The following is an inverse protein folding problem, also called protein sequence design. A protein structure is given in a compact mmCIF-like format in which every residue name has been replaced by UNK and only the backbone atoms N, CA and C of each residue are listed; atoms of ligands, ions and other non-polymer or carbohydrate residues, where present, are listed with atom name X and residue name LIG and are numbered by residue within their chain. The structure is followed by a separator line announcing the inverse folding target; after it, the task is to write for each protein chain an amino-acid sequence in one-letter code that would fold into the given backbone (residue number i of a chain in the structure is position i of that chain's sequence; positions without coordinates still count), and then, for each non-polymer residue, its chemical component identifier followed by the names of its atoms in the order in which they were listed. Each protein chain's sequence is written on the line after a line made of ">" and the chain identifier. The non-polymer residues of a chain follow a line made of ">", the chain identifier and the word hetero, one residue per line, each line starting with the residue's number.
data_IF_848871699064
#
_entry.id   IF_848871699064
#
_cell.length_a   1.000
_cell.length_b   1.000
_cell.length_c   1.000
_cell.angle_alpha   90.00
_cell.angle_beta   90.00
_cell.angle_gamma   90.00
#
_symmetry.space_group_name_H-M   'P 1'
#
loop_
_entity.id
_entity.type
_entity.pdbx_description
1 polymer ?
#
# COMPACT_ATOMS: atom_id res chain seq x y z
N UNK A 1 -22.96 24.25 6.87
CA UNK A 1 -22.63 23.45 5.52
C UNK A 1 -21.71 22.60 5.29
N UNK A 2 -21.53 21.15 5.13
CA UNK A 2 -20.60 20.10 5.00
C UNK A 2 -20.44 20.35 2.94
N UNK A 3 -19.20 20.51 2.99
CA UNK A 3 -18.49 20.75 1.51
C UNK A 3 -18.51 19.30 1.08
N UNK A 4 -18.87 19.31 0.44
CA UNK A 4 -18.52 17.60 -0.55
C UNK A 4 -17.38 17.43 -1.30
N UNK A 5 -16.34 17.14 -0.88
CA UNK A 5 -15.37 17.00 -1.29
C UNK A 5 -15.44 15.67 -2.30
N UNK A 6 -15.58 15.76 -3.52
CA UNK A 6 -15.52 14.56 -4.24
C UNK A 6 -13.68 14.10 -4.41
N UNK A 7 -13.59 12.46 -3.78
CA UNK A 7 -12.80 11.78 -3.79
C UNK A 7 -12.59 11.49 -4.91
N UNK A 8 -11.49 11.99 -5.42
CA UNK A 8 -10.23 12.14 -6.69
C UNK A 8 -9.68 11.23 -6.74
N UNK A 9 -10.64 9.93 -7.17
CA UNK A 9 -10.21 8.74 -7.02
C UNK A 9 -9.30 8.35 -8.24
N UNK A 10 -7.93 8.27 -8.59
CA UNK A 10 -7.07 8.29 -9.87
C UNK A 10 -7.76 7.12 -10.98
N UNK A 11 -7.47 6.68 -11.80
CA UNK A 11 -7.97 6.07 -13.06
C UNK A 11 -6.70 4.82 -12.87
N UNK A 12 -5.93 4.84 -11.86
CA UNK A 12 -5.00 3.66 -11.98
C UNK A 12 -6.25 2.55 -11.15
N UNK A 13 -6.58 3.28 -9.92
CA UNK A 13 -7.27 2.69 -9.27
C UNK A 13 -8.68 2.37 -9.59
N UNK A 14 -9.38 2.90 -10.31
CA UNK A 14 -10.56 2.10 -11.29
C UNK A 14 -10.58 1.56 -12.02
N UNK A 15 -8.97 1.09 -12.72
CA UNK A 15 -8.93 -0.20 -12.72
C UNK A 15 -8.99 -1.83 -12.03
N UNK A 16 -8.58 -1.30 -10.66
CA UNK A 16 -8.66 -2.75 -10.22
C UNK A 16 -10.03 -2.59 -9.62
N UNK A 17 -11.12 -2.13 -9.64
CA UNK A 17 -12.62 -2.25 -9.20
C UNK A 17 -13.53 -2.63 -10.47
N UNK A 18 -12.64 -2.76 -11.30
CA UNK A 18 -14.14 -3.18 -12.57
C UNK A 18 -13.61 -4.32 -12.99
N UNK A 19 -12.76 -4.88 -12.93
CA UNK A 19 -12.11 -6.21 -13.06
C UNK A 19 -12.50 -7.53 -12.03
N UNK A 20 -13.61 -8.02 -12.10
CA UNK A 20 -14.16 -9.44 -11.62
C UNK A 20 -12.87 -10.27 -10.94
N UNK A 21 -12.95 -10.70 -9.76
CA UNK A 21 -12.35 -12.38 -9.60
C UNK A 21 -10.46 -12.28 -10.55
N UNK A 22 -9.64 -11.27 -10.63
CA UNK A 22 -8.37 -11.73 -10.10
C UNK A 22 -7.55 -11.93 -8.90
N UNK A 23 -7.14 -13.38 -8.46
CA UNK A 23 -7.17 -13.80 -7.73
C UNK A 23 -5.17 -14.35 -8.02
N UNK A 24 -4.39 -13.91 -7.01
CA UNK A 24 -3.04 -15.00 -6.45
C UNK A 24 -3.14 -16.32 -6.44
N UNK A 25 -2.23 -16.94 -7.06
CA UNK A 25 -2.39 -18.22 -6.92
C UNK A 25 -1.57 -18.89 -5.70
N UNK A 26 -1.95 -19.93 -5.26
CA UNK A 26 -1.54 -20.40 -3.88
C UNK A 26 0.41 -20.63 -4.19
N UNK A 27 1.06 -20.66 -5.35
CA UNK A 27 2.27 -20.30 -5.55
C UNK A 27 2.56 -19.06 -5.16
N UNK A 28 2.02 -18.00 -5.92
CA UNK A 28 2.72 -16.68 -5.58
C UNK A 28 2.78 -16.29 -4.06
N UNK A 29 1.79 -17.11 -3.63
CA UNK A 29 1.59 -16.76 -1.96
C UNK A 29 2.29 -17.49 -1.06
N UNK A 30 2.69 -18.41 -1.38
CA UNK A 30 3.64 -19.42 -0.78
C UNK A 30 5.21 -18.04 -0.66
N UNK A 31 5.42 -18.40 -2.26
CA UNK A 31 6.48 -16.90 -2.45
C UNK A 31 6.57 -15.75 -1.79
N UNK A 32 5.66 -15.58 -1.62
CA UNK A 32 4.78 -13.53 -0.68
C UNK A 32 5.57 -13.51 0.80
N UNK A 33 5.21 -14.66 1.17
CA UNK A 33 5.33 -15.64 2.89
C UNK A 33 6.74 -16.24 3.01
N UNK A 34 7.37 -15.65 1.93
CA UNK A 34 9.01 -16.71 2.24
C UNK A 34 9.02 -18.55 2.59
N UNK A 35 8.02 -19.06 1.95
CA UNK A 35 7.78 -20.15 1.62
C UNK A 35 8.08 -21.39 0.59
N UNK A 36 9.32 -20.62 0.22
CA UNK A 36 9.58 -21.29 -1.40
C UNK A 36 9.34 -23.03 -1.15
N UNK A 37 9.27 -23.86 -0.47
CA UNK A 37 9.28 -25.35 -0.29
C UNK A 37 7.46 -25.45 -0.63
N UNK A 38 7.05 -24.38 0.53
CA UNK A 38 5.65 -25.02 -0.31
C UNK A 38 5.05 -24.46 -1.30
N UNK A 39 5.80 -22.94 -1.82
CA UNK A 39 5.41 -22.85 -3.49
C UNK A 39 5.36 -23.79 -4.58
N UNK A 40 6.37 -24.61 -4.22
CA UNK A 40 6.83 -26.02 -5.69
C UNK A 40 5.68 -26.54 -5.55
N UNK A 41 5.26 -27.10 -4.33
CA UNK A 41 3.82 -28.20 -4.75
C UNK A 41 2.45 -27.61 -4.80
N UNK A 42 2.61 -26.45 -5.37
CA UNK A 42 0.94 -25.71 -5.59
C UNK A 42 1.66 -24.89 -7.54
N UNK A 43 0.24 -25.69 -8.14
CA UNK A 43 0.39 -24.51 -9.47
C UNK A 43 0.07 -23.40 -9.76
N UNK A 44 1.30 -22.24 -10.06
CA UNK A 44 1.17 -21.05 -10.33
C UNK A 44 0.02 -20.48 -11.75
N UNK A 45 0.00 -19.47 -11.45
CA UNK A 45 -0.97 -19.11 -12.77
C UNK A 45 0.10 -17.70 -12.74
N UNK A 46 1.21 -17.58 -13.75
CA UNK A 46 2.56 -16.41 -13.26
C UNK A 46 2.05 -15.43 -14.21
N UNK A 47 1.18 -15.64 -15.36
CA UNK A 47 0.94 -13.81 -16.06
C UNK A 47 -0.25 -13.31 -15.24
N UNK A 48 -0.93 -14.01 -14.89
CA UNK A 48 -2.30 -13.29 -13.57
C UNK A 48 -1.83 -13.00 -12.45
N UNK A 49 -1.03 -13.87 -12.07
CA UNK A 49 -0.08 -13.30 -10.52
C UNK A 49 0.87 -11.88 -10.31
N UNK A 50 1.76 -12.23 -11.60
CA UNK A 50 2.36 -10.74 -11.86
C UNK A 50 1.80 -9.82 -12.19
N UNK A 51 0.72 -9.77 -12.78
CA UNK A 51 -0.46 -8.41 -12.67
C UNK A 51 -0.68 -8.07 -11.86
N UNK A 52 -1.21 -8.51 -10.87
CA UNK A 52 -1.64 -8.47 -9.63
C UNK A 52 -0.64 -7.89 -9.00
N UNK A 53 0.48 -8.45 -8.64
CA UNK A 53 1.58 -8.27 -7.91
C UNK A 53 2.21 -7.21 -8.35
N UNK A 54 2.00 -6.32 -9.62
CA UNK A 54 2.74 -5.44 -9.91
C UNK A 54 2.30 -4.07 -9.75
N UNK A 55 0.88 -4.43 -9.63
CA UNK A 55 -0.05 -3.29 -9.23
C UNK A 55 0.05 -2.82 -7.59
N UNK A 56 0.03 -3.95 -6.61
CA UNK A 56 0.90 -3.60 -5.54
C UNK A 56 2.04 -3.13 -5.11
N UNK A 57 2.71 -3.61 -6.27
CA UNK A 57 4.29 -3.24 -6.21
C UNK A 57 4.53 -1.33 -6.73
N UNK A 58 3.56 -1.11 -7.43
CA UNK A 58 3.25 0.10 -8.12
C UNK A 58 2.45 0.85 -6.38
N UNK A 59 2.16 0.46 -6.19
CA UNK A 59 1.23 1.06 -4.66
C UNK A 59 2.84 1.54 -3.83
N UNK A 60 3.95 0.59 -2.96
CA UNK A 60 4.63 0.42 -2.24
C UNK A 60 5.19 1.32 -3.31
N UNK A 61 5.83 1.50 -3.93
CA UNK A 61 6.48 2.67 -4.59
C UNK A 61 6.27 3.77 -4.21
N UNK A 62 4.79 4.35 -4.68
CA UNK A 62 3.98 5.43 -4.49
C UNK A 62 3.89 6.02 -3.01
N UNK A 63 4.03 4.82 -1.93
CA UNK A 63 4.49 4.93 -0.48
C UNK A 63 5.43 5.23 0.35
N UNK A 64 6.67 4.40 -0.68
CA UNK A 64 7.86 4.81 -0.35
C UNK A 64 8.56 6.00 -0.57
N UNK A 65 7.71 6.91 -2.17
CA UNK A 65 7.79 7.86 -2.57
C UNK A 65 7.40 9.13 -1.42
N UNK A 66 6.36 8.60 -0.73
CA UNK A 66 5.36 9.89 -0.25
C UNK A 66 6.24 10.17 1.09
N UNK A 67 7.11 9.09 1.88
CA UNK A 67 7.60 9.24 2.76
C UNK A 67 8.58 9.69 2.54
N UNK A 68 9.32 9.33 1.93
CA UNK A 68 10.73 9.91 1.25
C UNK A 68 10.68 11.96 1.16
N UNK A 69 9.30 12.41 0.32
CA UNK A 69 9.02 13.77 0.34
C UNK A 69 9.01 14.03 1.71
N UNK A 70 7.82 13.54 2.72
CA UNK A 70 7.81 14.01 4.07
C UNK A 70 9.56 13.97 4.47
N UNK A 71 10.53 12.96 5.06
CA UNK A 71 11.45 12.73 5.26
C UNK A 71 12.25 14.54 4.84
N UNK A 72 12.91 14.43 3.67
CA UNK A 72 13.29 15.07 3.44
C UNK A 72 12.94 17.03 3.24
N UNK A 73 11.33 17.16 3.72
CA UNK A 73 11.20 18.68 3.44
C UNK A 73 11.26 19.35 4.49
N UNK A 74 11.91 18.92 5.78
CA UNK A 74 12.29 19.31 6.89
C UNK A 74 11.01 20.03 7.66
N UNK A 75 9.97 19.60 7.25
CA UNK A 75 8.88 20.03 7.54
C UNK A 75 8.42 19.07 9.29
N UNK A 76 8.99 18.18 9.45
CA UNK A 76 9.00 16.97 10.17
C UNK A 76 9.70 17.59 11.76
N UNK A 77 9.17 17.30 12.93
CA UNK A 77 10.34 17.32 14.31
C UNK A 77 10.56 15.81 14.00
N UNK A 78 11.62 15.78 15.04
CA UNK A 78 12.62 14.83 15.29
C UNK A 78 11.52 13.25 15.33
N UNK A 79 10.99 13.20 16.45
CA UNK A 79 10.36 12.28 16.92
C UNK A 79 9.43 11.52 15.80
N UNK A 80 8.98 12.62 14.90
CA UNK A 80 7.56 12.19 13.29
C UNK A 80 8.49 11.47 12.42
N UNK A 81 10.01 12.21 12.25
CA UNK A 81 10.57 11.71 11.34
C UNK A 81 10.97 10.23 11.82
N UNK A 82 11.49 10.01 12.83
CA UNK A 82 11.72 8.53 12.81
C UNK A 82 11.05 7.49 12.68
N UNK A 83 9.77 7.92 13.16
CA UNK A 83 8.50 7.22 13.10
C UNK A 83 8.24 6.57 11.14
N UNK A 84 8.30 8.47 10.45
CA UNK A 84 8.13 8.26 9.33
C UNK A 84 9.49 7.46 8.27
N UNK A 85 10.82 7.49 8.84
CA UNK A 85 11.52 6.34 8.24
C UNK A 85 11.57 5.12 8.50
N UNK A 86 11.03 4.51 9.60
CA UNK A 86 10.17 3.20 10.05
C UNK A 86 9.31 2.69 9.31
N UNK A 87 8.29 3.63 9.09
CA UNK A 87 7.26 3.36 7.99
C UNK A 87 7.71 3.14 6.94
N UNK A 88 8.50 3.76 5.95
CA UNK A 88 9.16 3.83 4.79
C UNK A 88 10.11 1.93 4.91
N UNK A 89 10.70 2.01 5.80
CA UNK A 89 11.32 1.04 6.06
C UNK A 89 10.38 -0.33 6.22
N UNK A 90 9.13 -0.79 6.23
CA UNK A 90 8.36 -1.20 6.12
C UNK A 90 8.05 -1.35 4.93
N UNK A 91 7.28 -0.35 4.25
CA UNK A 91 7.06 -0.17 2.73
C UNK A 91 8.06 -0.69 1.70
N UNK A 92 9.69 -0.22 1.83
CA UNK A 92 10.19 -0.69 1.17
C UNK A 92 10.59 -2.50 1.18
N UNK A 93 10.50 -3.29 2.57
CA UNK A 93 10.13 -4.17 2.59
C UNK A 93 9.26 -5.18 2.24
N UNK A 94 8.14 -4.47 2.14
CA UNK A 94 6.73 -5.16 1.50
C UNK A 94 7.52 -5.42 -0.30
N UNK A 95 7.63 -3.94 -0.79
CA UNK A 95 8.03 -4.02 -1.98
C UNK A 95 8.91 -4.88 -2.57
N UNK A 96 9.96 -5.06 -2.06
CA UNK A 96 11.21 -6.03 -1.69
C UNK A 96 10.11 -7.38 -2.14
N UNK A 97 9.68 -8.01 -1.31
CA UNK A 97 9.06 -9.35 -1.18
C UNK A 97 8.42 -9.18 -2.73
N UNK A 98 7.16 -8.27 -2.70
CA UNK A 98 6.83 -8.34 -4.04
C UNK A 98 7.39 -8.57 -5.32
N UNK A 99 8.22 -7.66 -5.40
CA UNK A 99 9.22 -7.83 -6.44
C UNK A 99 10.07 -8.92 -6.58
N UNK A 100 10.56 -9.60 -5.56
CA UNK A 100 11.00 -11.11 -5.25
C UNK A 100 10.14 -11.85 -5.82
N UNK A 101 8.84 -12.04 -5.35
CA UNK A 101 7.81 -12.73 -5.99
C UNK A 101 7.28 -12.77 -7.55
N UNK A 102 7.12 -11.66 -8.20
CA UNK A 102 7.51 -11.53 -9.47
C UNK A 102 8.37 -12.29 -10.47
N UNK A 103 9.97 -11.61 -9.99
CA UNK A 103 10.73 -12.36 -10.29
C UNK A 103 10.73 -13.93 -10.37
N UNK A 104 10.81 -14.37 -9.19
CA UNK A 104 10.34 -16.21 -9.15
C UNK A 104 8.90 -16.78 -10.30
N UNK A 105 8.18 -15.33 -10.06
CA UNK A 105 7.25 -16.35 -11.13
C UNK A 105 7.37 -16.01 -12.52
N UNK A 106 8.81 -15.28 -13.07
CA UNK A 106 9.20 -15.06 -14.45
C UNK A 106 8.60 -13.80 -15.17
N UNK A 107 8.39 -12.79 -14.12
CA UNK A 107 7.39 -11.42 -14.45
C UNK A 107 8.19 -10.57 -14.28
N UNK A 108 8.25 -9.98 -14.76
CA UNK A 108 9.14 -8.25 -14.32
C UNK A 108 8.65 -7.41 -14.27
N UNK A 109 9.04 -6.73 -12.52
CA UNK A 109 8.73 -6.17 -11.73
C UNK A 109 8.51 -4.89 -12.01
N UNK A 110 7.38 -4.04 -11.80
CA UNK A 110 6.89 -2.52 -12.50
C UNK A 110 8.38 -1.59 -11.62
N UNK A 111 9.02 -0.84 -12.72
CA UNK A 111 9.77 0.44 -12.65
C UNK A 111 9.05 1.26 -11.24
N UNK A 112 9.92 1.85 -10.15
CA UNK A 112 9.73 3.25 -9.41
C UNK A 112 9.50 3.95 -10.58
N UNK A 113 8.46 5.57 -10.34
CA UNK A 113 8.59 6.06 -11.00
C UNK A 113 9.82 7.32 -10.41
N UNK A 114 10.02 8.64 -10.97
CA UNK A 114 10.82 9.88 -10.69
C UNK A 114 10.05 10.02 -8.84
N UNK A 115 10.86 10.35 -8.47
CA UNK A 115 10.97 11.09 -6.98
C UNK A 115 9.88 12.48 -7.72
N UNK A 116 10.18 13.08 -8.42
CA UNK A 116 9.47 14.62 -9.17
C UNK A 116 8.21 14.23 -9.53
N UNK A 117 8.23 12.46 -10.19
CA UNK A 117 6.80 12.49 -10.63
C UNK A 117 6.06 12.08 -9.58
N UNK A 118 6.13 11.32 -8.55
CA UNK A 118 5.54 11.24 -7.54
C UNK A 118 5.13 12.71 -6.35
N UNK A 119 6.29 13.13 -6.47
CA UNK A 119 5.99 14.65 -5.46
C UNK A 119 4.86 15.44 -6.29
N UNK A 120 4.99 15.55 -8.37
CA UNK A 120 3.58 16.15 -8.59
C UNK A 120 2.45 15.41 -8.45
N UNK A 121 2.37 14.04 -8.52
CA UNK A 121 0.84 13.34 -8.38
C UNK A 121 0.50 13.36 -7.21
N UNK A 122 1.23 13.25 -6.00
CA UNK A 122 1.02 13.56 -4.36
C UNK A 122 0.62 14.98 -4.03
N UNK A 123 0.63 16.02 -5.27
CA UNK A 123 0.44 17.32 -4.84
C UNK A 123 1.54 18.11 -3.82
N UNK A 124 3.10 17.38 -3.63
CA UNK A 124 3.91 17.81 -2.46
C UNK A 124 4.36 19.21 -2.42
N UNK A 125 4.33 19.87 -3.59
CA UNK A 125 4.57 21.01 -3.36
C UNK A 125 3.49 22.24 -2.54
N UNK A 126 2.45 21.81 -2.51
CA UNK A 126 1.56 21.93 -1.07
C UNK A 126 1.90 22.02 0.06
N UNK A 127 2.43 20.82 0.61
CA UNK A 127 2.78 20.50 2.06
C UNK A 127 3.65 22.33 2.82
N UNK A 128 3.14 22.50 3.73
CA UNK A 128 3.83 23.25 4.04
C UNK A 128 4.12 23.28 5.94
N UNK A 129 3.26 22.13 6.28
CA UNK A 129 3.44 21.91 7.78
C UNK A 129 3.74 20.52 8.04
N UNK A 130 4.23 19.93 9.64
CA UNK A 130 4.02 18.70 9.69
C UNK A 130 2.59 18.06 9.42
N UNK A 131 1.81 18.76 9.77
CA UNK A 131 0.19 18.09 9.71
C UNK A 131 -0.37 17.89 8.31
N UNK A 132 0.60 18.77 7.23
CA UNK A 132 0.01 18.44 5.93
C UNK A 132 0.84 17.37 5.60
N UNK A 133 2.44 16.91 5.69
CA UNK A 133 2.96 15.79 5.39
C UNK A 133 2.55 14.62 6.10
N UNK A 134 1.70 14.80 7.50
CA UNK A 134 1.08 13.51 8.22
C UNK A 134 -0.54 13.31 7.77
N UNK A 135 -1.00 13.97 6.90
CA UNK A 135 -2.59 14.18 6.32
C UNK A 135 -2.03 13.44 5.08
N UNK A 136 -1.16 13.96 4.71
CA UNK A 136 -0.83 12.99 2.88
C UNK A 136 -0.51 11.53 3.30
N UNK A 137 0.34 10.94 4.15
CA UNK A 137 0.79 10.11 4.60
C UNK A 137 -0.72 8.99 5.33
N UNK A 138 -1.66 9.70 6.25
CA UNK A 138 -2.85 8.85 6.61
C UNK A 138 -3.21 8.85 5.17
N UNK A 139 -3.47 9.21 4.55
CA UNK A 139 -4.50 9.51 3.35
C UNK A 139 -3.94 8.14 2.39
N UNK A 140 -2.69 8.44 2.35
CA UNK A 140 -2.47 6.86 1.64
C UNK A 140 -2.33 5.74 2.78
N UNK A 141 -2.30 5.43 3.65
CA UNK A 141 -2.62 4.40 4.29
C UNK A 141 -3.71 4.00 4.30
N UNK A 142 -4.68 4.82 4.58
CA UNK A 142 -5.83 4.50 5.06
C UNK A 142 -6.22 3.60 3.38
N UNK A 143 -5.69 5.01 2.12
CA UNK A 143 -6.15 4.69 0.90
C UNK A 143 -5.47 3.01 0.43
N UNK A 144 -4.32 2.45 1.13
CA UNK A 144 -3.87 1.07 0.80
C UNK A 144 -4.43 0.31 2.08
N UNK A 145 -4.73 0.39 3.06
CA UNK A 145 -5.72 0.06 3.94
C UNK A 145 -6.66 -0.84 2.89
N UNK A 146 -7.50 0.52 2.78
CA UNK A 146 -8.89 -0.11 1.89
C UNK A 146 -8.80 -0.83 0.37
N UNK A 147 -7.57 -0.65 0.02
CA UNK A 147 -7.50 -1.44 -1.30
C UNK A 147 -7.08 -3.02 -1.14
N UNK A 148 -6.17 -2.77 0.25
CA UNK A 148 -5.95 -4.55 0.37
C UNK A 148 -6.70 -5.31 0.91
N UNK A 149 -7.88 -4.48 1.55
CA UNK A 149 -9.08 -5.07 2.34
C UNK A 149 -10.45 -5.59 0.83
N UNK A 150 -10.50 -4.65 -0.17
CA UNK A 150 -11.48 -4.40 -1.25
C UNK A 150 -10.98 -5.96 -1.64
N UNK A 151 -9.54 -6.30 -1.86
CA UNK A 151 -9.34 -7.13 -2.82
C UNK A 151 -9.78 -8.80 -1.78
N UNK A 152 -9.56 -9.06 -0.43
CA UNK A 152 -9.62 -10.17 0.22
C UNK A 152 -11.31 -10.54 0.17
N UNK A 153 -12.24 -10.16 -0.04
CA UNK A 153 -13.25 -10.96 -0.83
C UNK A 153 -13.25 -11.15 -2.05
N UNK A 154 -12.71 -11.10 -3.15
CA UNK A 154 -12.59 -12.02 -4.76
C UNK A 154 -11.22 -13.05 -4.35
N UNK A 155 -10.81 -12.85 -3.63
CA UNK A 155 -9.76 -14.49 -2.88
C UNK A 155 -10.14 -15.56 -2.83
N UNK A 156 -9.89 -16.56 -3.38
CA UNK A 156 -10.60 -17.90 -3.26
C UNK A 156 -9.36 -18.51 -2.14
N UNK A 157 -8.34 -17.90 -2.05
CA UNK A 157 -7.53 -18.62 -1.84
C UNK A 157 -6.93 -17.92 0.13
N UNK A 158 -7.15 -19.08 1.02
CA UNK A 158 -7.37 -18.28 2.75
C UNK A 158 -5.50 -18.02 3.00
N UNK A 159 -4.72 -17.98 2.45
CA UNK A 159 -3.29 -17.63 2.77
C UNK A 159 -3.08 -16.40 1.71
N UNK A 160 -3.85 -16.35 0.85
CA UNK A 160 -3.58 -14.73 -0.04
C UNK A 160 -4.63 -13.64 0.75
N UNK A 161 -5.64 -14.27 1.05
CA UNK A 161 -6.97 -13.52 2.00
C UNK A 161 -5.53 -12.91 3.33
N UNK A 162 -5.18 -14.08 3.69
CA UNK A 162 -3.95 -13.60 4.96
C UNK A 162 -2.84 -12.87 4.37
N UNK A 163 -1.93 -12.59 3.40
CA UNK A 163 -1.07 -11.71 3.45
C UNK A 163 -1.61 -10.65 2.69
N UNK A 164 -3.19 -10.32 2.40
CA UNK A 164 -3.38 -9.17 2.05
C UNK A 164 -3.92 -8.68 3.43
N UNK A 165 -4.64 -9.18 4.43
CA UNK A 165 -4.92 -8.83 5.59
C UNK A 165 -3.76 -8.70 6.38
N UNK A 166 -2.53 -9.29 6.13
CA UNK A 166 -1.11 -8.42 7.15
C UNK A 166 -1.00 -7.65 6.41
N UNK A 167 -0.79 -6.84 5.07
CA UNK A 167 -0.44 -6.00 4.20
C UNK A 167 -1.41 -4.51 4.90
N UNK A 168 -2.78 -5.17 4.92
CA UNK A 168 -3.72 -4.24 5.17
C UNK A 168 -3.81 -4.11 6.64
N UNK A 169 -3.12 -4.96 7.68
CA UNK A 169 -2.83 -4.55 8.90
C UNK A 169 -1.59 -3.71 9.33
N UNK A 170 -0.77 -3.76 8.88
CA UNK A 170 0.42 -3.06 8.79
C UNK A 170 -0.13 -1.51 8.47
N UNK A 171 -1.00 -1.19 7.03
CA UNK A 171 -1.27 -0.16 6.85
C UNK A 171 -2.37 0.22 7.75
N UNK A 172 -3.08 -0.34 8.37
CA UNK A 172 -4.32 0.07 9.47
C UNK A 172 -2.95 0.45 10.94
N UNK A 173 -2.33 -0.11 10.80
CA UNK A 173 -1.51 0.15 11.89
C UNK A 173 -0.66 1.21 11.62
N UNK A 174 -0.02 1.73 10.68
CA UNK A 174 0.55 3.17 10.03
C UNK A 174 -0.58 4.22 10.34
N UNK A 175 -1.49 3.79 9.82
CA UNK A 175 -2.72 4.72 9.54
C UNK A 175 -2.95 5.30 10.83
N UNK A 176 -3.14 4.22 11.83
CA UNK A 176 -3.61 4.78 13.39
C UNK A 176 -2.35 5.66 14.20
N UNK A 177 -1.06 5.37 13.90
CA UNK A 177 -0.22 5.74 14.46
C UNK A 177 -0.22 7.16 14.06
N UNK A 178 -0.44 7.86 12.58
CA UNK A 178 -0.23 8.83 12.20
C UNK A 178 -1.61 9.23 12.54
N UNK A 179 -2.84 8.85 12.78
CA UNK A 179 -4.28 9.56 13.11
C UNK A 179 -4.11 10.16 14.80
N UNK A 180 -3.17 9.24 15.29
CA UNK A 180 -2.51 9.65 16.90
C UNK A 180 -1.78 10.98 16.55
N UNK A 181 -0.80 10.83 15.72
CA UNK A 181 0.43 11.71 15.75
C UNK A 181 -0.29 13.46 15.47
N UNK A 182 -1.56 13.19 14.50
CA UNK A 182 -2.39 14.26 14.18
C UNK A 182 -3.21 14.75 15.20
N UNK A 183 -3.35 13.94 16.59
CA UNK A 183 -4.46 14.68 17.70
C UNK A 183 -5.72 14.34 17.07
N UNK A 184 -5.90 13.51 15.96
CA UNK A 184 -7.34 13.21 15.41
C UNK A 184 -7.75 12.40 16.42
N UNK A 185 -9.20 11.99 16.84
CA UNK A 185 -10.04 10.77 17.08
C UNK A 185 -9.96 9.88 16.36
N UNK A 186 -9.65 8.92 16.71
CA UNK A 186 -10.22 7.57 15.78
C UNK A 186 -11.45 6.97 15.93
N UNK A 187 -11.28 6.23 14.36
CA UNK A 187 -13.23 6.21 13.90
C UNK A 187 -13.88 5.92 15.16
N UNK A 188 -15.16 6.57 15.42
CA UNK A 188 -16.04 6.15 16.69
C UNK A 188 -16.85 5.38 15.65
N UNK A 189 -17.21 4.61 15.03
CA UNK A 189 -17.84 3.36 14.84
C UNK A 189 -16.75 2.23 14.35
N UNK A 190 -17.64 1.06 14.76
CA UNK A 190 -16.35 -0.32 14.40
C UNK A 190 -16.63 -0.49 12.50
N UNK A 191 -15.63 -1.35 12.23
CA UNK A 191 -15.64 -2.04 10.96
C UNK A 191 -15.19 -0.56 10.19
N UNK A 192 -14.25 -0.08 10.61
CA UNK A 192 -13.81 1.28 10.14
C UNK A 192 -13.31 0.86 8.53
N UNK A 193 -12.21 0.32 7.93
CA UNK A 193 -12.04 -0.38 7.07
C UNK A 193 -12.44 -0.93 6.03
N UNK A 194 -12.34 -1.13 5.17
CA UNK A 194 -12.83 -2.05 3.57
C UNK A 194 -13.85 -1.90 3.23
N UNK A 195 -14.74 -0.61 3.51
CA UNK A 195 -16.33 -0.56 3.04
C UNK A 195 -16.21 -0.29 1.81
#
# INVERSE_FOLDING_TARGET
>A
MLANQKMVVDASRRGVLRGGGATLSLAALALLAGRDALAAQHAAQPSKDVEILNVALGLEHEAIAAYQLGANSGLLQKSVLEVAVQFQSHHKAHRDALAATIRKLGGQPVAEKSLEAYAKALNAAALKSQADVLDLAARLELGATNAYISVIPAMQDRELAKVAARLAADETMHFTALTSALGRPLPAGALSFGA
#
